data_IF_847392168104
#
_entry.id   IF_847392168104
#
_cell.length_a   1.000
_cell.length_b   1.000
_cell.length_c   1.000
_cell.angle_alpha   90.00
_cell.angle_beta   90.00
_cell.angle_gamma   90.00
#
_symmetry.space_group_name_H-M   'P 1'
#
loop_
_entity.id
_entity.type
_entity.pdbx_description
1 polymer ?
#
# COMPACT_ATOMS: atom_id res chain seq x y z
N UNK A 1 47.28 -36.66 -71.80
CA UNK A 1 47.41 -35.77 -70.71
C UNK A 1 45.94 -35.36 -69.79
N UNK A 2 45.21 -35.73 -68.95
CA UNK A 2 44.45 -36.14 -68.15
C UNK A 2 44.48 -35.14 -66.68
N UNK A 3 43.90 -34.22 -66.51
CA UNK A 3 44.02 -33.15 -65.53
C UNK A 3 42.61 -33.74 -64.91
N UNK A 4 42.92 -34.10 -63.93
CA UNK A 4 41.94 -34.33 -62.86
C UNK A 4 41.32 -32.89 -61.89
N UNK A 5 40.64 -32.61 -62.28
CA UNK A 5 40.12 -31.33 -60.86
C UNK A 5 38.99 -32.12 -59.34
N UNK A 6 39.75 -32.21 -58.47
CA UNK A 6 39.05 -32.50 -57.31
C UNK A 6 38.31 -31.28 -56.74
N UNK A 7 36.89 -31.43 -56.87
CA UNK A 7 36.25 -30.53 -55.80
C UNK A 7 36.09 -30.57 -54.28
N UNK A 8 36.31 -29.93 -53.84
CA UNK A 8 36.06 -29.40 -52.35
C UNK A 8 35.06 -29.01 -51.84
N UNK A 9 33.97 -29.68 -51.15
CA UNK A 9 33.61 -29.10 -50.28
C UNK A 9 33.14 -28.71 -49.03
N UNK A 10 33.25 -27.86 -49.07
CA UNK A 10 33.49 -27.14 -47.92
C UNK A 10 31.73 -26.94 -47.47
N UNK A 11 31.44 -28.07 -46.10
CA UNK A 11 30.64 -27.83 -45.07
C UNK A 11 30.42 -26.60 -44.51
N UNK A 12 29.26 -25.78 -44.68
CA UNK A 12 29.11 -24.52 -43.13
C UNK A 12 28.20 -25.40 -42.71
N UNK A 13 28.60 -25.51 -41.31
CA UNK A 13 28.00 -25.18 -40.57
C UNK A 13 27.29 -23.93 -39.59
N UNK A 14 26.41 -23.81 -39.88
CA UNK A 14 25.14 -22.86 -39.30
C UNK A 14 25.32 -23.09 -38.05
N UNK A 15 26.06 -21.87 -37.23
CA UNK A 15 25.80 -21.83 -35.42
C UNK A 15 24.43 -20.90 -35.26
N UNK A 16 22.97 -21.64 -35.28
CA UNK A 16 22.02 -21.16 -34.66
C UNK A 16 22.56 -20.38 -33.27
N UNK A 17 22.74 -19.23 -32.92
CA UNK A 17 22.98 -18.66 -31.85
C UNK A 17 21.58 -18.46 -31.22
N UNK A 18 21.05 -18.91 -30.19
CA UNK A 18 19.67 -18.64 -29.25
C UNK A 18 20.43 -17.52 -28.64
N UNK A 19 19.64 -16.30 -29.09
CA UNK A 19 19.54 -15.18 -28.46
C UNK A 19 18.92 -15.58 -27.25
N UNK A 20 18.69 -15.74 -26.26
CA UNK A 20 18.33 -15.56 -25.25
C UNK A 20 18.07 -14.28 -24.92
N UNK A 21 16.64 -13.97 -25.26
CA UNK A 21 16.15 -12.50 -24.80
C UNK A 21 15.74 -12.42 -23.12
N UNK A 22 16.73 -11.66 -22.10
CA UNK A 22 16.02 -11.81 -21.13
C UNK A 22 15.14 -10.42 -21.21
N UNK A 23 14.15 -10.66 -21.26
CA UNK A 23 13.18 -9.56 -20.86
C UNK A 23 13.19 -9.62 -19.39
N UNK A 24 14.10 -8.24 -19.49
CA UNK A 24 14.49 -7.63 -18.05
C UNK A 24 12.63 -6.65 -17.49
N UNK A 25 12.03 -7.35 -16.93
CA UNK A 25 10.93 -6.89 -15.83
C UNK A 25 11.09 -5.56 -15.52
N UNK A 26 11.27 -4.52 -16.34
CA UNK A 26 11.28 -3.12 -15.90
C UNK A 26 10.46 -2.97 -14.21
N UNK A 27 11.32 -3.38 -13.48
CA UNK A 27 10.82 -3.16 -11.70
C UNK A 27 10.62 -1.83 -11.85
N UNK A 28 9.30 -1.12 -12.02
CA UNK A 28 9.13 0.34 -12.17
C UNK A 28 9.04 0.67 -10.55
N UNK A 29 10.30 1.63 -10.56
CA UNK A 29 10.28 2.16 -9.35
C UNK A 29 8.96 2.92 -8.99
N UNK A 30 8.88 2.72 -7.86
CA UNK A 30 7.58 3.56 -7.34
C UNK A 30 8.30 5.07 -6.57
N UNK A 31 8.49 6.12 -7.68
CA UNK A 31 8.74 6.89 -7.58
C UNK A 31 7.88 8.27 -6.90
N UNK A 32 6.36 8.28 -6.70
CA UNK A 32 6.39 9.18 -5.43
C UNK A 32 4.58 8.48 -5.56
N UNK A 33 3.91 9.29 -4.69
CA UNK A 33 2.59 8.94 -4.20
C UNK A 33 1.72 9.24 -5.77
N UNK A 34 1.46 9.96 -6.31
CA UNK A 34 1.20 10.21 -7.15
C UNK A 34 1.43 8.95 -8.41
N UNK A 35 2.01 8.59 -8.56
CA UNK A 35 2.63 7.45 -9.35
C UNK A 35 1.66 5.86 -8.77
N UNK A 36 1.83 6.05 -7.58
CA UNK A 36 0.95 5.05 -6.66
C UNK A 36 -0.60 4.85 -6.72
N UNK A 37 -0.85 6.60 -6.73
CA UNK A 37 -2.18 6.40 -6.78
C UNK A 37 -2.49 6.05 -7.91
N UNK A 38 -2.11 6.43 -9.03
CA UNK A 38 -2.07 6.00 -10.52
C UNK A 38 -3.01 3.99 -10.36
N UNK A 39 -1.95 3.52 -9.59
CA UNK A 39 -1.69 2.26 -9.62
C UNK A 39 -2.74 1.39 -8.77
N UNK A 40 -2.60 1.67 -7.66
CA UNK A 40 -3.70 1.13 -6.84
C UNK A 40 -4.76 1.02 -7.20
N UNK A 41 -5.31 1.70 -8.10
CA UNK A 41 -6.98 1.57 -8.63
C UNK A 41 -6.66 0.17 -9.39
N UNK A 42 -6.19 0.02 -9.79
CA UNK A 42 -6.07 -1.30 -10.45
C UNK A 42 -6.19 -2.22 -9.93
N UNK A 43 -4.91 -2.61 -8.75
CA UNK A 43 -4.79 -3.70 -7.65
C UNK A 43 -6.09 -3.70 -7.00
N UNK A 44 -6.73 -2.37 -6.33
CA UNK A 44 -8.16 -2.59 -5.83
C UNK A 44 -9.35 -3.50 -6.74
N UNK A 45 -9.48 -2.96 -8.01
CA UNK A 45 -9.82 -3.29 -9.11
C UNK A 45 -9.54 -5.13 -9.25
N UNK A 46 -8.69 -5.31 -9.06
CA UNK A 46 -8.05 -6.77 -9.13
C UNK A 46 -8.59 -7.97 -8.12
N UNK A 47 -8.46 -7.24 -6.52
CA UNK A 47 -8.95 -7.80 -5.67
C UNK A 47 -10.65 -8.26 -5.52
N UNK A 48 -11.28 -6.88 -5.67
CA UNK A 48 -12.58 -7.15 -5.96
C UNK A 48 -13.51 -7.72 -7.08
N UNK A 49 -12.17 -8.10 -7.98
CA UNK A 49 -13.06 -9.09 -9.41
C UNK A 49 -12.73 -10.41 -8.75
N UNK A 50 -11.24 -10.86 -8.03
CA UNK A 50 -10.67 -11.81 -7.46
C UNK A 50 -11.59 -12.96 -6.35
N UNK A 51 -11.56 -11.59 -5.13
CA UNK A 51 -12.44 -12.09 -3.80
C UNK A 51 -13.50 -11.27 -3.57
N UNK A 52 -13.74 -9.89 -4.29
CA UNK A 52 -14.52 -9.16 -3.69
C UNK A 52 -14.28 -9.06 -2.20
N UNK A 53 -15.43 -7.84 -1.71
CA UNK A 53 -15.59 -7.11 -0.76
C UNK A 53 -14.24 -6.23 -0.44
N UNK A 54 -13.93 -5.65 -1.20
CA UNK A 54 -13.03 -4.29 -0.85
C UNK A 54 -13.52 -3.18 0.02
N UNK A 55 -12.45 -2.76 1.11
CA UNK A 55 -13.07 -2.24 1.69
C UNK A 55 -12.44 -0.85 2.27
N UNK A 56 -12.90 0.51 2.76
CA UNK A 56 -11.95 1.15 3.27
C UNK A 56 -11.50 0.88 4.46
N UNK A 57 -9.86 1.00 4.61
CA UNK A 57 -9.44 0.73 5.82
C UNK A 57 -10.09 0.83 7.82
N UNK A 58 -10.37 2.34 7.83
CA UNK A 58 -11.16 1.99 9.01
C UNK A 58 -11.87 1.85 9.68
N UNK A 59 -13.31 2.53 8.61
CA UNK A 59 -14.41 2.15 8.76
C UNK A 59 -14.83 0.90 8.12
N UNK A 60 -14.44 0.26 7.01
CA UNK A 60 -14.89 -1.23 6.06
C UNK A 60 -15.71 -1.02 5.39
N UNK A 61 -15.74 0.05 4.85
CA UNK A 61 -17.10 0.50 3.86
C UNK A 61 -16.51 0.03 2.69
N UNK A 62 -17.44 -0.93 1.99
CA UNK A 62 -17.45 -1.52 0.85
C UNK A 62 -17.09 -0.14 -0.48
N UNK A 63 -15.48 -0.01 -1.40
CA UNK A 63 -15.47 0.22 -1.86
C UNK A 63 -16.37 0.19 -3.68
N UNK A 64 -16.13 0.82 -4.47
CA UNK A 64 -16.75 1.00 -5.53
C UNK A 64 -16.13 1.92 -6.29
N UNK A 65 -15.95 1.43 -7.60
CA UNK A 65 -15.22 2.55 -8.50
C UNK A 65 -16.40 2.47 -10.44
N UNK A 66 -16.17 3.72 -10.93
CA UNK A 66 -16.72 4.01 -12.33
C UNK A 66 -15.59 4.41 -13.09
N UNK A 67 -15.76 3.71 -14.21
CA UNK A 67 -14.40 3.81 -15.45
C UNK A 67 -15.16 5.30 -15.81
N UNK A 68 -14.33 6.03 -16.43
CA UNK A 68 -15.37 7.08 -16.86
C UNK A 68 -14.25 7.68 -17.69
N UNK A 69 -14.12 6.70 -19.01
CA UNK A 69 -13.16 7.51 -20.21
C UNK A 69 -12.00 7.23 -19.79
N UNK A 70 -10.70 7.41 -19.74
CA UNK A 70 -9.53 7.07 -18.77
C UNK A 70 -9.35 7.10 -17.45
N UNK A 71 -10.12 7.29 -16.73
CA UNK A 71 -10.16 8.26 -15.24
C UNK A 71 -10.94 6.95 -14.66
N UNK A 72 -10.48 6.50 -13.19
CA UNK A 72 -10.96 5.89 -12.52
C UNK A 72 -11.39 6.64 -11.26
N UNK A 73 -12.89 6.91 -11.05
CA UNK A 73 -13.60 7.24 -9.60
C UNK A 73 -13.69 6.44 -8.87
N UNK A 74 -13.47 6.70 -7.42
CA UNK A 74 -13.27 5.48 -6.23
C UNK A 74 -14.60 6.44 -5.34
N UNK A 75 -15.23 5.77 -5.23
CA UNK A 75 -16.83 6.11 -4.19
C UNK A 75 -16.92 4.31 -3.21
N UNK A 76 -17.51 5.20 -2.01
CA UNK A 76 -17.84 4.11 -0.64
C UNK A 76 -19.15 4.37 -0.68
N UNK A 77 -19.67 3.02 -0.37
CA UNK A 77 -21.22 3.01 0.49
C UNK A 77 -21.10 3.42 1.82
N UNK A 78 -20.69 4.71 1.99
CA UNK A 78 -21.29 5.07 3.72
C UNK A 78 -22.46 5.19 4.15
N UNK A 79 -23.67 4.69 3.53
CA UNK A 79 -24.91 4.43 4.02
C UNK A 79 -24.87 2.93 4.41
N UNK A 80 -24.40 2.21 3.31
CA UNK A 80 -24.51 0.62 3.86
C UNK A 80 -23.73 0.83 5.28
N UNK A 81 -22.68 1.02 5.27
CA UNK A 81 -22.07 0.80 6.67
C UNK A 81 -22.20 1.59 8.18
N UNK A 82 -23.14 2.28 7.73
CA UNK A 82 -23.05 3.17 8.79
C UNK A 82 -22.81 4.37 9.02
N UNK A 83 -21.84 4.85 8.35
CA UNK A 83 -20.82 5.91 8.45
C UNK A 83 -21.70 7.57 8.52
N UNK A 84 -21.49 7.93 9.12
CA UNK A 84 -22.13 9.54 9.77
C UNK A 84 -20.91 10.45 9.55
N UNK A 85 -21.12 11.65 8.28
CA UNK A 85 -20.44 12.95 8.39
C UNK A 85 -20.01 13.43 9.50
N UNK A 86 -18.78 13.49 10.14
CA UNK A 86 -18.76 14.60 11.53
C UNK A 86 -18.84 15.96 10.97
N UNK A 87 -18.46 16.69 9.77
CA UNK A 87 -18.37 18.15 9.38
C UNK A 87 -18.36 18.08 7.72
N UNK A 88 -18.24 17.19 7.34
CA UNK A 88 -17.42 17.17 5.86
C UNK A 88 -18.44 16.13 5.04
N UNK A 89 -19.50 16.68 4.54
CA UNK A 89 -20.19 15.66 3.53
C UNK A 89 -19.44 15.09 2.56
N UNK A 90 -18.99 16.68 1.65
CA UNK A 90 -17.69 16.24 0.22
C UNK A 90 -16.56 15.49 0.51
N UNK A 91 -16.36 15.62 1.80
CA UNK A 91 -15.20 14.55 2.13
C UNK A 91 -15.47 13.28 3.10
N UNK A 92 -16.53 13.41 3.19
CA UNK A 92 -17.57 11.68 3.58
C UNK A 92 -17.54 11.29 2.40
N UNK A 93 -17.88 11.67 1.09
CA UNK A 93 -18.18 11.03 0.28
C UNK A 93 -17.44 10.98 -0.77
N UNK A 94 -15.89 11.05 -0.20
CA UNK A 94 -14.68 10.79 -1.44
C UNK A 94 -13.85 9.82 -0.74
N UNK A 95 -13.31 8.78 -1.77
CA UNK A 95 -11.71 8.27 -1.28
C UNK A 95 -10.47 8.74 -1.20
N UNK A 96 -10.03 8.51 -0.27
CA UNK A 96 -8.49 9.11 -0.28
C UNK A 96 -7.62 7.67 0.09
N UNK A 97 -6.86 8.00 -0.85
CA UNK A 97 -5.11 6.94 -0.66
C UNK A 97 -4.85 7.68 0.43
N UNK A 98 -4.46 6.80 1.66
CA UNK A 98 -4.44 7.56 3.51
C UNK A 98 -3.24 6.76 3.47
N UNK A 99 -1.92 7.36 3.87
CA UNK A 99 -0.71 6.84 4.34
C UNK A 99 -0.86 6.49 5.66
N UNK A 100 -1.04 5.07 5.77
CA UNK A 100 -0.84 4.79 7.32
C UNK A 100 0.38 5.49 7.96
N UNK A 101 1.66 5.50 7.89
CA UNK A 101 2.86 6.29 8.23
C UNK A 101 2.38 7.71 7.37
N UNK A 102 2.69 8.57 7.81
CA UNK A 102 2.56 10.10 7.45
C UNK A 102 3.80 10.51 7.09
N UNK A 103 4.35 11.47 6.08
CA UNK A 103 5.29 11.94 5.63
C UNK A 103 5.95 13.01 6.71
N UNK A 104 5.22 13.12 7.59
CA UNK A 104 5.75 13.87 9.25
C UNK A 104 6.62 12.74 9.49
N UNK A 105 6.09 11.61 9.86
CA UNK A 105 6.94 10.71 10.31
C UNK A 105 8.04 9.86 10.13
N UNK A 106 7.98 9.54 8.69
CA UNK A 106 8.91 9.08 8.02
C UNK A 106 10.21 9.92 7.45
N UNK A 107 9.75 11.30 7.09
CA UNK A 107 10.89 12.43 6.18
C UNK A 107 11.33 13.08 7.62
N UNK A 108 11.47 12.53 8.95
CA UNK A 108 12.23 13.88 10.09
C UNK A 108 13.09 13.82 10.05
N UNK A 109 13.76 12.66 9.08
CA UNK A 109 15.40 12.63 9.13
C UNK A 109 15.76 12.83 7.54
N UNK A 110 15.11 13.02 6.85
CA UNK A 110 15.68 13.83 5.38
C UNK A 110 16.00 15.36 5.68
N UNK A 111 17.14 15.41 4.77
CA UNK A 111 17.43 17.15 4.88
C UNK A 111 16.84 17.97 4.46
N UNK A 112 15.98 17.61 3.29
CA UNK A 112 14.80 18.51 2.56
C UNK A 112 13.36 18.78 3.27
N UNK A 113 13.24 17.80 3.93
CA UNK A 113 12.20 17.80 4.92
C UNK A 113 12.49 19.32 5.87
N UNK A 114 13.64 19.40 7.01
CA UNK A 114 14.12 20.70 7.39
C UNK A 114 14.37 21.99 6.47
N UNK A 115 14.57 21.92 5.48
CA UNK A 115 14.44 22.57 4.34
C UNK A 115 13.05 23.27 3.92
N UNK A 116 11.99 22.84 4.14
CA UNK A 116 10.77 23.03 3.48
C UNK A 116 9.72 22.10 3.55
N UNK A 117 9.54 21.22 4.36
CA UNK A 117 8.90 19.85 4.72
C UNK A 117 8.14 19.61 3.44
N UNK A 118 7.26 18.91 3.09
CA UNK A 118 6.72 18.35 1.98
C UNK A 118 7.11 19.25 0.49
N UNK A 119 7.16 20.18 0.47
CA UNK A 119 7.72 20.83 -0.55
C UNK A 119 9.05 20.86 -1.06
N UNK A 120 9.48 21.04 0.29
CA UNK A 120 11.31 20.78 -0.14
C UNK A 120 11.75 19.18 -0.24
N UNK A 121 10.64 18.41 -0.19
CA UNK A 121 11.43 16.97 -0.75
C UNK A 121 10.80 16.75 -1.61
N UNK A 122 9.78 17.39 -2.48
CA UNK A 122 9.59 16.98 -4.03
C UNK A 122 10.29 16.03 -4.76
N UNK A 123 11.47 16.53 -5.08
CA UNK A 123 12.75 16.17 -5.76
C UNK A 123 13.53 15.23 -4.98
N UNK A 124 13.21 15.19 -3.45
CA UNK A 124 13.90 13.95 -3.05
C UNK A 124 13.65 12.25 -2.90
N UNK A 125 14.52 11.89 -3.83
CA UNK A 125 14.99 10.44 -4.14
C UNK A 125 13.92 9.67 -3.27
N UNK A 126 14.47 9.44 -2.18
CA UNK A 126 14.63 8.92 -0.59
C UNK A 126 13.02 9.44 -0.06
N UNK A 127 12.82 10.32 -0.36
CA UNK A 127 11.76 10.83 -0.09
C UNK A 127 10.22 10.22 -0.64
N UNK A 128 10.40 10.18 -2.22
CA UNK A 128 9.29 9.95 -3.13
C UNK A 128 9.31 8.44 -3.01
N UNK A 129 10.44 7.78 -2.96
CA UNK A 129 10.20 6.19 -2.26
C UNK A 129 9.56 5.87 -1.64
N UNK A 130 9.60 6.38 0.01
CA UNK A 130 8.53 6.07 1.38
C UNK A 130 7.38 7.23 0.93
N UNK A 131 6.70 7.94 -0.05
CA UNK A 131 5.78 8.07 0.18
C UNK A 131 5.23 7.50 -1.16
N UNK A 132 5.67 7.15 -2.07
CA UNK A 132 4.65 6.28 -2.84
C UNK A 132 4.88 4.63 -2.86
N UNK A 133 5.40 4.09 -1.87
CA UNK A 133 5.56 2.87 -1.04
C UNK A 133 3.71 2.55 -0.90
N UNK A 134 3.41 1.72 -1.55
CA UNK A 134 1.94 1.13 -1.64
C UNK A 134 1.43 0.02 -0.35
N UNK A 135 2.71 -0.60 0.44
CA UNK A 135 2.27 -1.21 1.41
C UNK A 135 2.09 -0.42 2.85
N UNK A 136 2.36 0.97 2.06
CA UNK A 136 1.48 2.10 3.51
C UNK A 136 0.64 2.90 3.30
N UNK A 137 0.18 2.56 1.97
CA UNK A 137 -1.15 3.64 1.55
C UNK A 137 -2.67 2.63 1.26
N UNK A 138 -3.56 3.12 2.06
CA UNK A 138 -5.01 2.17 1.76
C UNK A 138 -6.08 3.21 1.37
N UNK A 139 -7.22 2.89 1.21
CA UNK A 139 -8.29 3.48 0.87
C UNK A 139 -8.74 4.04 2.23
N UNK A 140 -8.83 4.96 2.24
CA UNK A 140 -9.92 5.84 3.05
C UNK A 140 -11.06 6.43 2.83
N UNK A 141 -12.26 6.69 3.83
CA UNK A 141 -13.10 7.68 3.69
C UNK A 141 -12.20 9.26 4.20
N UNK A 142 -12.12 10.22 2.70
CA UNK A 142 -11.82 11.10 2.83
C UNK A 142 -11.65 12.11 4.40
N UNK A 143 -12.86 12.43 4.94
CA UNK A 143 -13.08 12.75 6.01
C UNK A 143 -12.55 12.28 7.34
N UNK A 144 -12.50 10.57 7.38
CA UNK A 144 -11.11 10.27 8.09
C UNK A 144 -9.69 10.14 8.08
N UNK A 145 -9.66 10.33 6.68
CA UNK A 145 -7.92 10.81 6.65
C UNK A 145 -7.52 11.76 6.98
N UNK A 146 -8.53 12.79 6.74
CA UNK A 146 -8.11 14.12 6.74
C UNK A 146 -8.23 14.62 8.50
N UNK A 147 -9.30 13.91 9.12
CA UNK A 147 -9.50 14.13 10.67
C UNK A 147 -8.32 13.24 11.54
N UNK A 148 -8.18 12.35 10.80
CA UNK A 148 -6.61 11.42 11.54
C UNK A 148 -4.94 12.10 11.18
N UNK A 149 -4.94 12.73 10.04
CA UNK A 149 -4.16 13.61 9.29
C UNK A 149 -2.70 12.47 10.12
N UNK A 150 -1.90 13.40 10.55
CA UNK A 150 -0.54 13.02 11.07
C UNK A 150 -0.33 12.62 12.08
N UNK A 151 -1.75 12.20 13.06
CA UNK A 151 -2.10 11.66 14.74
C UNK A 151 -1.35 10.32 14.82
N UNK A 152 -0.85 10.19 16.05
CA UNK A 152 -0.48 8.90 16.42
C UNK A 152 -1.36 7.64 16.06
N UNK A 153 -1.38 6.39 16.18
CA UNK A 153 -2.34 5.61 16.76
C UNK A 153 -2.06 4.92 17.78
N UNK A 154 -2.87 4.76 18.42
CA UNK A 154 -2.85 4.49 20.13
C UNK A 154 -3.98 3.58 20.58
N UNK A 155 -4.34 2.86 21.71
CA UNK A 155 -5.81 2.33 21.97
C UNK A 155 -5.46 2.51 23.76
N UNK A 156 -7.05 3.50 23.64
CA UNK A 156 -7.44 3.80 25.24
C UNK A 156 -8.20 3.51 25.58
N UNK A 157 -9.10 2.24 24.84
CA UNK A 157 -10.08 2.18 25.30
C UNK A 157 -11.68 2.79 24.85
N UNK A 158 -11.56 4.15 24.51
CA UNK A 158 -12.61 5.22 24.00
C UNK A 158 -13.67 4.29 23.18
N UNK A 159 -15.28 4.80 23.11
CA UNK A 159 -16.18 3.99 22.89
C UNK A 159 -16.18 4.88 21.65
N UNK A 160 -16.53 4.30 20.01
CA UNK A 160 -16.41 5.14 18.87
C UNK A 160 -18.02 6.03 19.08
N UNK A 161 -17.75 7.14 18.48
CA UNK A 161 -18.81 7.94 18.53
C UNK A 161 -19.01 9.09 18.03
N UNK A 162 -17.98 9.13 17.13
CA UNK A 162 -17.97 10.52 16.16
C UNK A 162 -18.03 10.37 14.77
N UNK A 163 -18.84 9.33 14.15
CA UNK A 163 -18.70 8.58 12.89
C UNK A 163 -19.77 7.76 12.29
N UNK A 164 -20.84 7.86 12.95
CA UNK A 164 -21.70 6.52 13.32
C UNK A 164 -21.19 5.49 13.42
N UNK A 165 -21.57 4.29 12.76
CA UNK A 165 -21.26 3.03 13.21
C UNK A 165 -19.92 2.98 12.98
N UNK A 166 -19.37 3.72 11.94
CA UNK A 166 -17.75 3.51 12.04
C UNK A 166 -16.68 3.68 12.97
N UNK A 167 -16.20 2.55 13.48
CA UNK A 167 -15.41 2.17 14.81
C UNK A 167 -14.34 2.77 14.98
N UNK A 168 -13.73 4.46 15.21
CA UNK A 168 -13.04 4.98 14.88
C UNK A 168 -13.07 6.04 15.90
N UNK A 169 -12.03 6.78 16.71
CA UNK A 169 -11.65 7.84 17.53
C UNK A 169 -10.91 8.57 17.36
N UNK A 170 -11.14 9.58 17.35
CA UNK A 170 -10.04 10.72 16.90
C UNK A 170 -9.94 11.99 18.12
N UNK A 171 -9.20 11.64 18.63
CA UNK A 171 -8.61 12.58 19.63
C UNK A 171 -8.07 13.84 19.04
N UNK A 172 -8.36 15.20 18.85
CA UNK A 172 -7.84 16.47 18.49
C UNK A 172 -7.15 16.89 19.40
N UNK A 173 -6.96 16.93 20.63
CA UNK A 173 -6.79 17.40 21.97
C UNK A 173 -5.37 16.50 21.85
N UNK A 174 -5.22 14.94 21.97
CA UNK A 174 -4.18 14.37 22.18
C UNK A 174 -3.36 14.27 20.66
N UNK A 175 -4.27 14.66 19.83
CA UNK A 175 -3.09 14.13 18.70
C UNK A 175 -2.95 12.94 18.46
N UNK A 176 -4.07 11.57 18.55
CA UNK A 176 -4.26 10.36 18.65
C UNK A 176 -4.83 10.07 17.58
N UNK A 177 -5.05 8.69 17.16
CA UNK A 177 -6.51 7.63 16.93
C UNK A 177 -6.57 6.48 17.14
N UNK A 178 -7.74 6.10 17.55
CA UNK A 178 -7.86 4.98 17.74
C UNK A 178 -8.56 4.10 16.79
N UNK A 179 -7.88 3.36 15.76
CA UNK A 179 -8.34 2.51 14.76
C UNK A 179 -9.64 1.48 15.30
N UNK A 180 -10.65 0.61 14.62
CA UNK A 180 -11.49 -0.53 14.95
C UNK A 180 -9.86 -1.85 15.08
N UNK A 181 -10.74 -2.70 15.78
CA UNK A 181 -10.00 -4.19 15.45
C UNK A 181 -9.66 -4.77 14.26
N UNK A 182 -10.26 -4.62 13.38
CA UNK A 182 -10.39 -5.08 11.65
C UNK A 182 -9.31 -4.52 11.17
N UNK A 183 -8.84 -2.86 10.98
CA UNK A 183 -7.77 -1.88 10.72
C UNK A 183 -6.67 -2.29 11.41
N UNK A 184 -6.57 -2.83 12.77
CA UNK A 184 -5.36 -2.46 13.81
C UNK A 184 -4.06 -3.34 12.89
N UNK A 185 -4.56 -4.46 12.55
CA UNK A 185 -3.65 -5.95 12.49
C UNK A 185 -2.84 -4.89 11.10
N UNK A 186 -3.67 -4.51 10.03
CA UNK A 186 -3.08 -3.97 8.87
C UNK A 186 -2.65 -2.52 8.84
N UNK A 187 -2.85 -1.85 9.79
CA UNK A 187 -1.95 -0.59 9.95
C UNK A 187 -0.77 -0.97 10.91
N UNK A 188 -0.48 -1.88 11.88
CA UNK A 188 0.76 -2.58 12.54
C UNK A 188 1.16 -2.90 11.21
N UNK A 189 1.20 -3.64 10.68
CA UNK A 189 1.94 -4.39 9.54
C UNK A 189 2.17 -3.57 8.53
N UNK A 190 1.63 -1.85 8.01
CA UNK A 190 2.67 -1.13 7.58
C UNK A 190 3.32 -0.18 8.53
N UNK A 191 2.97 -0.27 9.62
CA UNK A 191 4.08 0.61 10.13
C UNK A 191 5.11 -0.35 10.64
N UNK A 192 4.90 -1.17 10.73
CA UNK A 192 6.10 -1.81 10.59
C UNK A 192 6.99 -2.21 9.61
N UNK A 193 6.58 -2.67 8.70
CA UNK A 193 7.01 -2.12 7.30
C UNK A 193 8.27 -1.31 6.88
N UNK A 194 7.35 -0.22 7.13
CA UNK A 194 7.79 1.27 6.68
C UNK A 194 9.02 1.07 7.69
N UNK A 195 9.13 1.20 9.34
CA UNK A 195 10.08 1.19 9.69
C UNK A 195 11.08 0.08 9.76
N UNK A 196 11.06 -1.19 9.46
CA UNK A 196 12.25 -2.05 8.95
C UNK A 196 13.13 -1.64 7.50
N UNK A 197 12.01 -1.38 6.35
CA UNK A 197 12.29 -1.30 5.10
C UNK A 197 13.40 -0.09 4.55
N UNK A 198 13.12 1.53 5.76
CA UNK A 198 13.60 2.35 5.74
C UNK A 198 14.15 2.98 6.93
N UNK A 199 14.32 2.06 8.00
CA UNK A 199 15.35 2.09 8.98
C UNK A 199 14.67 3.47 9.37
N UNK A 200 13.68 3.95 10.01
CA UNK A 200 12.43 4.66 10.32
C UNK A 200 12.38 4.10 12.15
N UNK A 201 12.88 5.01 13.16
CA UNK A 201 12.60 4.62 14.13
C UNK A 201 11.25 5.89 14.57
N UNK A 202 10.08 4.91 15.62
CA UNK A 202 8.96 5.85 16.25
C UNK A 202 8.94 5.48 17.47
N UNK A 203 9.46 4.61 18.39
CA UNK A 203 9.89 5.00 19.94
C UNK A 203 9.34 3.96 20.07
N UNK A 204 9.96 3.48 21.46
CA UNK A 204 9.67 2.30 21.82
C UNK A 204 8.22 1.35 22.27
N UNK A 205 7.35 2.28 22.83
CA UNK A 205 5.80 1.73 22.92
C UNK A 205 5.43 1.81 21.62
N UNK A 206 5.37 2.60 20.84
CA UNK A 206 4.29 2.45 19.42
C UNK A 206 5.10 1.60 18.68
N UNK A 207 6.51 1.34 18.75
CA UNK A 207 7.01 -0.32 18.45
C UNK A 207 6.17 -1.47 19.12
N UNK A 208 5.95 -1.28 20.10
CA UNK A 208 5.64 -2.71 20.59
C UNK A 208 4.22 -2.83 20.91
N UNK A 209 3.18 -1.43 20.74
CA UNK A 209 1.86 -1.65 20.33
C UNK A 209 1.62 -2.06 18.77
N UNK A 210 2.32 -2.17 17.95
CA UNK A 210 2.37 -2.39 16.21
C UNK A 210 2.62 -4.13 16.58
N UNK A 211 3.28 -4.34 17.34
CA UNK A 211 4.04 -6.00 17.22
C UNK A 211 2.54 -6.71 18.09
N UNK A 212 2.18 -6.04 19.64
CA UNK A 212 0.79 -7.11 19.89
C UNK A 212 -0.42 -6.95 18.57
N UNK A 213 -0.62 -5.48 17.93
CA UNK A 213 -1.42 -5.75 16.79
C UNK A 213 -1.45 -6.24 15.77
N UNK A 214 -0.04 -6.99 15.00
CA UNK A 214 0.36 -7.50 14.05
C UNK A 214 0.04 -8.98 14.67
N UNK A 215 0.54 -9.41 15.63
CA UNK A 215 0.21 -10.89 16.44
C UNK A 215 -0.98 -10.87 16.91
N UNK A 216 -2.04 -10.48 17.45
CA UNK A 216 -3.61 -10.29 17.45
C UNK A 216 -4.40 -10.47 16.40
N UNK A 217 -4.12 -9.52 15.39
CA UNK A 217 -4.99 -9.36 14.48
C UNK A 217 -4.08 -9.79 12.66
N UNK A 218 -3.93 -11.42 12.48
CA UNK A 218 -3.22 -11.63 11.70
C UNK A 218 -3.67 -11.37 9.91
N UNK A 219 -3.16 -11.14 8.69
CA UNK A 219 -3.80 -10.98 7.72
C UNK A 219 -4.74 -11.62 7.17
N UNK A 220 -5.80 -11.34 6.83
CA UNK A 220 -6.91 -12.26 6.01
C UNK A 220 -6.43 -12.03 4.46
N UNK A 221 -7.38 -12.78 3.34
CA UNK A 221 -7.18 -13.67 2.66
C UNK A 221 -6.67 -12.17 1.45
N UNK A 222 -7.44 -11.18 1.84
CA UNK A 222 -7.41 -9.73 1.03
C UNK A 222 -6.69 -9.37 0.96
N UNK A 223 -5.92 -9.05 2.44
CA UNK A 223 -4.48 -8.52 2.53
C UNK A 223 -3.37 -9.50 2.16
N UNK A 224 -3.69 -10.40 2.09
CA UNK A 224 -2.10 -11.47 1.50
C UNK A 224 -2.38 -11.51 0.15
N UNK A 225 -3.51 -11.47 -0.46
CA UNK A 225 -3.83 -11.26 -2.26
C UNK A 225 -3.15 -9.61 -2.58
N UNK A 226 -3.75 -8.68 -2.13
CA UNK A 226 -2.84 -7.29 -1.90
C UNK A 226 -1.91 -7.34 -1.62
N UNK A 227 -1.20 -8.05 -0.93
CA UNK A 227 0.79 -7.82 -1.11
C UNK A 227 1.01 -8.21 -2.12
N UNK A 228 0.74 -9.82 -2.61
CA UNK A 228 1.26 -10.36 -4.25
C UNK A 228 1.10 -9.38 -4.62
N UNK A 229 0.06 -8.84 -5.10
CA UNK A 229 0.17 -8.05 -5.92
C UNK A 229 0.56 -6.34 -5.86
N UNK A 230 0.66 -5.83 -5.01
CA UNK A 230 1.55 -5.06 -4.98
C UNK A 230 3.15 -5.41 -5.39
N UNK A 231 3.43 -6.74 -4.41
CA UNK A 231 5.12 -6.90 -4.95
C UNK A 231 5.23 -7.04 -6.65
N UNK A 232 3.91 -7.71 -7.27
CA UNK A 232 3.81 -7.44 -8.66
C UNK A 232 4.45 -6.17 -8.87
N UNK A 233 3.63 -5.26 -8.81
CA UNK A 233 3.96 -3.66 -9.35
C UNK A 233 5.14 -3.07 -8.84
N UNK A 234 5.79 -3.34 -7.83
CA UNK A 234 6.66 -2.56 -6.79
C UNK A 234 7.99 -3.29 -6.37
N UNK A 235 7.77 -4.46 -6.69
CA UNK A 235 9.52 -5.37 -7.00
C UNK A 235 9.14 -6.04 -5.38
N UNK A 236 8.80 -5.61 -4.41
CA UNK A 236 8.88 -5.98 -3.20
C UNK A 236 7.61 -6.31 -2.57
N UNK A 237 7.53 -7.36 -1.30
CA UNK A 237 6.09 -7.51 -0.78
C UNK A 237 6.78 -7.01 1.16
N UNK A 238 5.74 -6.84 1.83
CA UNK A 238 5.62 -6.99 3.36
C UNK A 238 5.73 -8.05 3.55
N UNK A 239 6.99 -8.37 4.23
CA UNK A 239 7.71 -9.62 5.00
C UNK A 239 6.41 -10.06 6.68
N UNK A 240 6.32 -9.17 6.84
CA UNK A 240 4.92 -9.35 8.08
C UNK A 240 3.78 -9.37 7.71
N UNK A 241 3.65 -9.78 6.14
CA UNK A 241 2.13 -10.50 5.62
C UNK A 241 2.71 -11.68 5.03
N UNK A 242 3.67 -11.62 4.07
CA UNK A 242 3.98 -12.84 3.52
C UNK A 242 4.04 -14.05 4.51
N UNK A 243 4.80 -13.95 5.65
CA UNK A 243 5.43 -14.80 6.80
C UNK A 243 4.20 -15.48 7.19
N UNK A 244 3.13 -15.02 7.50
CA UNK A 244 1.79 -15.08 8.29
C UNK A 244 0.69 -15.95 6.58
N UNK A 245 1.02 -15.61 5.95
CA UNK A 245 0.45 -15.52 4.29
C UNK A 245 0.80 -17.48 4.33
N UNK A 246 2.09 -17.69 4.16
CA UNK A 246 2.72 -18.88 3.92
C UNK A 246 2.35 -19.96 4.96
N UNK A 247 2.11 -19.63 5.99
CA UNK A 247 2.18 -20.45 6.76
C UNK A 247 0.53 -21.02 7.08
N UNK A 248 -0.19 -19.99 7.05
CA UNK A 248 -1.37 -20.38 6.70
C UNK A 248 -2.29 -21.62 5.35
N UNK A 249 -1.27 -21.43 4.17
CA UNK A 249 -1.04 -22.02 2.94
C UNK A 249 -0.86 -23.62 3.67
N UNK A 250 0.09 -24.19 4.34
CA UNK A 250 0.94 -25.04 4.84
C UNK A 250 -0.46 -26.22 5.99
N UNK A 251 -1.11 -25.60 6.43
CA UNK A 251 -2.19 -26.05 7.83
C UNK A 251 -3.51 -26.50 6.84
N UNK A 252 -3.56 -26.07 5.65
CA UNK A 252 -4.95 -26.67 4.62
C UNK A 252 -4.64 -27.57 3.95
#
# INVERSE_FOLDING_TARGET
MLWSVRKLLTAATAMVGLSSVLVASEVYAMDSFEKASEILPSIYSQLDREIGNTTTLYCGCALFYRQSGDSTEWFTDTFGCGYEPRRSEKRANSVAFDRVMSPWVFAQGLECWFNGGRRGCIMDEKFNLMDGDMHNIFPAIGEISGNRATFRFDDWGERPSQYGSCPVVVDFAGRRAQPSDRSRGQIARAMLYMCQRYRISIGGDQHMLFEQWNEKYPPDVIECRRNELIAEFQGNDNPFITSACTVGRKRR
#
